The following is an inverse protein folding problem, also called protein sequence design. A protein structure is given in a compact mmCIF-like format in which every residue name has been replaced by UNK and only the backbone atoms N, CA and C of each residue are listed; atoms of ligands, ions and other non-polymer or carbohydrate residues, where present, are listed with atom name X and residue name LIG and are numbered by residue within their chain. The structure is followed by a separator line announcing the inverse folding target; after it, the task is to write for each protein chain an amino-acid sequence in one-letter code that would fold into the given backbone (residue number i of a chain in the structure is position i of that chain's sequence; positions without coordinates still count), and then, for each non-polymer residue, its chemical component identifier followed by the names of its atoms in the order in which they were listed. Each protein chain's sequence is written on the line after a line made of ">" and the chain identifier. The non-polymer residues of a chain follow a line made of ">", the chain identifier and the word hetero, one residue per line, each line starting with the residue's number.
data_IF_917709016729
#
_entry.id   IF_917709016729
#
_cell.length_a   1.000
_cell.length_b   1.000
_cell.length_c   1.000
_cell.angle_alpha   90.00
_cell.angle_beta   90.00
_cell.angle_gamma   90.00
#
_symmetry.space_group_name_H-M   'P 1'
#
loop_
_entity.id
_entity.type
_entity.pdbx_description
1 polymer ?
#
# COMPACT_ATOMS: atom_id res chain seq x y z
N UNK A 1 21.77 2.68 -12.68
CA UNK A 1 19.95 2.51 -12.83
C UNK A 1 19.89 0.69 -12.56
N UNK A 2 18.43 0.42 -11.84
CA UNK A 2 18.06 -0.61 -11.67
C UNK A 2 17.37 -1.16 -12.92
N UNK A 3 17.02 -2.36 -13.55
CA UNK A 3 15.99 -2.53 -14.65
C UNK A 3 14.43 -1.61 -14.22
N UNK A 4 13.96 -1.33 -13.29
CA UNK A 4 12.83 -0.72 -13.15
C UNK A 4 13.08 0.43 -12.64
N UNK A 5 14.45 1.59 -12.47
CA UNK A 5 14.54 2.76 -12.91
C UNK A 5 14.85 3.16 -14.20
N UNK A 6 15.02 2.19 -14.89
CA UNK A 6 15.63 2.96 -16.16
C UNK A 6 14.30 2.70 -17.09
N UNK A 7 12.97 1.49 -16.82
CA UNK A 7 12.22 1.28 -17.70
C UNK A 7 11.58 2.75 -17.09
N UNK A 8 11.62 3.24 -15.88
CA UNK A 8 10.73 3.95 -15.48
C UNK A 8 11.21 5.52 -16.09
N UNK A 9 12.30 5.29 -16.70
CA UNK A 9 12.99 6.85 -17.07
C UNK A 9 12.81 6.76 -18.79
N UNK A 10 12.80 5.56 -20.36
CA UNK A 10 12.50 5.63 -21.23
C UNK A 10 10.87 5.80 -21.08
N UNK A 11 10.06 5.14 -20.44
CA UNK A 11 8.71 5.27 -20.96
C UNK A 11 8.54 6.73 -20.90
N UNK A 12 7.65 6.59 -21.94
CA UNK A 12 6.60 8.28 -21.79
C UNK A 12 5.18 7.04 -21.66
N UNK A 13 4.44 7.66 -20.00
CA UNK A 13 3.64 7.27 -19.81
C UNK A 13 2.52 7.48 -20.84
N UNK A 14 2.62 8.63 -21.57
CA UNK A 14 1.52 9.32 -22.63
C UNK A 14 1.06 8.54 -23.52
N UNK A 15 2.73 8.11 -24.38
CA UNK A 15 2.56 7.51 -25.41
C UNK A 15 2.31 5.87 -25.36
N UNK A 16 2.46 5.67 -23.92
CA UNK A 16 1.99 3.85 -23.52
C UNK A 16 1.01 3.96 -23.68
N UNK A 17 0.33 4.97 -23.22
CA UNK A 17 -1.18 4.41 -22.87
C UNK A 17 -2.03 4.90 -24.32
N UNK A 18 -1.59 5.76 -25.11
CA UNK A 18 -2.28 6.12 -26.54
C UNK A 18 -2.31 5.05 -27.46
N UNK A 19 -1.57 3.95 -26.80
CA UNK A 19 -1.68 2.00 -27.32
C UNK A 19 -3.19 2.19 -27.17
N UNK A 20 -3.42 2.43 -26.05
CA UNK A 20 -4.71 1.51 -25.76
C UNK A 20 -6.20 2.62 -25.92
N UNK A 21 -5.80 3.56 -25.48
CA UNK A 21 -7.27 4.71 -25.64
C UNK A 21 -6.90 5.84 -26.69
N UNK A 22 -7.84 6.36 -26.61
CA UNK A 22 -7.22 8.12 -27.05
C UNK A 22 -7.69 8.73 -26.10
N UNK A 23 -6.71 10.06 -26.12
CA UNK A 23 -6.41 10.88 -24.95
C UNK A 23 -6.98 12.35 -25.80
N UNK A 24 -7.66 13.03 -25.29
CA UNK A 24 -7.68 14.07 -25.70
C UNK A 24 -7.13 15.43 -24.30
N UNK A 25 -7.05 16.54 -24.86
CA UNK A 25 -6.72 17.93 -23.74
C UNK A 25 -7.86 18.85 -23.59
N UNK A 26 -8.91 18.54 -24.73
CA UNK A 26 -10.10 19.79 -24.79
C UNK A 26 -10.13 20.82 -23.94
N UNK A 27 -8.94 21.63 -24.76
CA UNK A 27 -8.65 23.23 -24.11
C UNK A 27 -8.27 23.33 -22.60
N UNK A 28 -7.49 21.84 -22.18
CA UNK A 28 -7.38 21.94 -20.50
C UNK A 28 -5.81 21.11 -20.36
N UNK A 29 -4.62 21.44 -19.36
CA UNK A 29 -3.46 21.27 -19.43
C UNK A 29 -3.49 19.41 -19.62
N UNK A 30 -4.27 18.97 -18.84
CA UNK A 30 -4.33 17.54 -18.31
C UNK A 30 -5.12 16.21 -19.56
N UNK A 31 -4.54 15.87 -19.79
CA UNK A 31 -4.47 14.27 -20.93
C UNK A 31 -5.80 13.66 -20.45
N UNK A 32 -6.74 13.14 -21.20
CA UNK A 32 -8.07 12.38 -20.54
C UNK A 32 -8.49 11.59 -21.96
N UNK A 33 -9.08 10.31 -21.29
CA UNK A 33 -9.42 9.52 -22.07
C UNK A 33 -10.63 8.30 -21.21
N UNK A 34 -11.27 7.80 -21.74
CA UNK A 34 -11.99 6.53 -21.63
C UNK A 34 -10.74 5.35 -20.51
N UNK A 35 -11.36 4.86 -19.79
CA UNK A 35 -10.17 4.27 -19.05
C UNK A 35 -10.29 2.34 -19.51
N UNK A 36 -8.91 1.85 -20.59
CA UNK A 36 -8.98 0.53 -20.81
C UNK A 36 -8.70 -0.49 -20.02
N UNK A 37 -8.59 -0.01 -18.54
CA UNK A 37 -8.59 -1.10 -17.72
C UNK A 37 -9.93 -1.70 -17.13
N UNK A 38 -11.18 -0.89 -16.86
CA UNK A 38 -12.22 -0.75 -16.22
C UNK A 38 -13.10 -0.77 -17.92
N UNK A 39 -13.00 -0.30 -18.37
CA UNK A 39 -13.47 -0.03 -20.01
C UNK A 39 -14.84 0.81 -20.01
N UNK A 40 -14.75 1.47 -19.28
CA UNK A 40 -15.50 3.31 -18.72
C UNK A 40 -15.92 3.96 -20.57
N UNK A 41 -16.51 4.37 -20.52
CA UNK A 41 -17.27 4.81 -21.45
C UNK A 41 -17.03 6.32 -21.50
N UNK A 42 -17.02 7.09 -20.50
CA UNK A 42 -16.92 8.51 -20.24
C UNK A 42 -14.89 8.93 -20.81
N UNK A 43 -15.20 10.02 -21.52
CA UNK A 43 -13.71 10.16 -21.98
C UNK A 43 -13.06 11.10 -21.18
N UNK A 44 -13.63 11.82 -19.67
CA UNK A 44 -13.07 12.33 -18.55
C UNK A 44 -12.47 11.56 -17.37
N UNK A 45 -13.17 10.44 -17.32
CA UNK A 45 -12.61 9.57 -16.51
C UNK A 45 -11.15 9.11 -15.80
N UNK A 46 -10.48 8.75 -17.02
CA UNK A 46 -8.85 8.66 -16.90
C UNK A 46 -8.03 9.87 -17.32
N UNK A 47 -7.35 9.76 -17.05
CA UNK A 47 -6.33 11.43 -16.79
C UNK A 47 -4.85 10.68 -16.54
N UNK A 48 -4.01 11.19 -17.51
CA UNK A 48 -2.51 11.43 -16.64
C UNK A 48 -1.95 12.90 -16.02
N UNK A 49 -0.93 12.59 -15.51
CA UNK A 49 -0.69 13.76 -14.21
C UNK A 49 0.65 13.41 -14.00
N UNK A 50 1.73 14.27 -14.76
CA UNK A 50 3.18 13.46 -15.14
C UNK A 50 3.41 12.23 -15.32
N UNK A 51 3.79 11.55 -14.88
CA UNK A 51 4.60 10.01 -14.96
C UNK A 51 3.06 9.36 -14.13
N UNK A 52 1.72 9.49 -13.84
CA UNK A 52 1.35 8.73 -13.86
C UNK A 52 0.12 8.85 -14.12
N UNK A 53 -0.94 7.57 -14.10
CA UNK A 53 -2.27 7.40 -14.42
C UNK A 53 -3.44 7.57 -13.25
N UNK A 54 -4.02 7.89 -13.23
CA UNK A 54 -5.24 7.44 -12.64
C UNK A 54 -6.92 7.84 -13.14
N UNK A 55 -7.22 6.63 -12.67
CA UNK A 55 -9.33 6.72 -13.59
C UNK A 55 -9.96 7.21 -12.14
N UNK A 56 -10.45 7.95 -12.84
CA UNK A 56 -11.75 8.40 -11.27
C UNK A 56 -13.18 7.51 -11.34
N UNK A 57 -13.50 6.55 -12.34
CA UNK A 57 -14.34 5.52 -12.34
C UNK A 57 -13.77 4.31 -10.97
N UNK A 58 -12.95 4.01 -11.33
CA UNK A 58 -12.36 2.25 -11.20
C UNK A 58 -11.18 2.24 -10.36
N UNK A 59 -10.90 4.08 -9.95
CA UNK A 59 -9.76 4.13 -8.90
C UNK A 59 -7.92 3.57 -9.27
N UNK A 60 -7.91 3.07 -10.68
CA UNK A 60 -6.96 2.24 -10.85
C UNK A 60 -6.30 3.71 -11.11
N UNK A 61 -4.66 3.53 -10.60
CA UNK A 61 -3.71 4.78 -10.88
C UNK A 61 -2.31 4.06 -10.29
N UNK A 62 -1.13 4.46 -11.66
CA UNK A 62 0.18 3.95 -11.23
C UNK A 62 0.59 4.73 -12.28
N UNK A 63 2.30 3.83 -12.27
CA UNK A 63 3.12 4.70 -13.50
C UNK A 63 3.00 3.98 -14.78
N UNK A 64 3.79 3.74 -15.34
CA UNK A 64 3.93 3.51 -16.64
C UNK A 64 4.15 1.35 -16.68
N UNK A 65 4.77 1.27 -15.50
CA UNK A 65 4.49 -0.32 -15.64
C UNK A 65 3.30 -0.46 -14.69
N UNK A 66 2.80 -0.01 -13.67
CA UNK A 66 1.54 -0.55 -12.91
C UNK A 66 0.21 -0.12 -14.39
N UNK A 67 0.28 0.54 -15.04
CA UNK A 67 -0.68 0.52 -16.27
C UNK A 67 -0.77 -0.57 -17.13
N UNK A 68 0.77 -0.91 -17.34
CA UNK A 68 1.09 -1.81 -18.43
C UNK A 68 0.44 -3.19 -17.73
N UNK A 69 0.60 -3.63 -16.44
CA UNK A 69 0.13 -4.69 -15.67
C UNK A 69 -1.12 -4.60 -15.66
N UNK A 70 -1.69 -3.54 -15.38
CA UNK A 70 -3.59 -3.98 -15.42
C UNK A 70 -3.83 -4.02 -16.61
N UNK A 71 -3.81 -2.85 -17.51
CA UNK A 71 -4.24 -3.11 -18.97
C UNK A 71 -4.03 -4.46 -19.57
N UNK A 72 -2.76 -5.41 -19.19
CA UNK A 72 -2.57 -6.40 -19.95
C UNK A 72 -3.25 -8.03 -18.76
N UNK A 73 -3.40 -7.47 -17.53
CA UNK A 73 -3.99 -8.14 -16.39
C UNK A 73 -2.23 -9.11 -16.48
N UNK A 74 -0.98 -8.72 -16.32
CA UNK A 74 -0.28 -9.01 -16.11
C UNK A 74 0.41 -8.79 -14.48
N UNK A 75 1.21 -10.25 -14.27
CA UNK A 75 1.59 -10.38 -12.45
C UNK A 75 3.04 -8.54 -12.90
N UNK A 76 3.34 -8.01 -11.73
CA UNK A 76 4.02 -6.79 -11.82
C UNK A 76 5.14 -7.29 -12.62
N UNK A 77 6.33 -8.67 -12.02
CA UNK A 77 7.31 -8.90 -12.94
C UNK A 77 6.98 -9.28 -14.35
N UNK A 78 5.95 -9.96 -14.97
CA UNK A 78 5.91 -10.28 -16.17
C UNK A 78 5.44 -9.26 -17.21
N UNK A 79 5.16 -8.30 -16.54
CA UNK A 79 5.35 -7.02 -17.39
C UNK A 79 6.49 -6.02 -16.91
N UNK A 80 7.04 -6.33 -16.29
CA UNK A 80 8.23 -5.44 -16.46
C UNK A 80 9.13 -6.20 -17.47
N UNK A 81 9.32 -7.22 -17.90
CA UNK A 81 9.88 -8.29 -18.46
C UNK A 81 9.30 -8.10 -20.05
N UNK A 82 8.22 -7.98 -20.31
CA UNK A 82 7.63 -7.43 -21.72
C UNK A 82 7.62 -6.09 -22.22
N UNK A 83 8.14 -5.06 -21.00
CA UNK A 83 8.50 -4.20 -21.32
C UNK A 83 9.61 -3.80 -21.28
N UNK A 84 10.88 -4.57 -20.58
CA UNK A 84 12.22 -4.36 -20.83
C UNK A 84 12.16 -5.15 -22.52
N UNK A 85 11.78 -5.85 -22.89
CA UNK A 85 11.99 -6.25 -23.95
C UNK A 85 11.42 -5.97 -24.98
N UNK A 86 9.99 -4.75 -25.21
CA UNK A 86 9.82 -3.59 -25.75
C UNK A 86 10.64 -2.37 -26.12
N UNK A 87 11.52 -2.18 -24.71
CA UNK A 87 12.15 -1.00 -24.74
C UNK A 87 13.92 -1.19 -24.65
N UNK A 88 13.65 -2.30 -25.05
CA UNK A 88 15.29 -2.53 -24.99
C UNK A 88 16.00 -2.22 -23.48
N UNK A 89 15.65 -2.88 -22.62
CA UNK A 89 16.32 -3.05 -21.00
C UNK A 89 16.46 -4.23 -20.82
N UNK A 90 17.86 -4.06 -20.13
CA UNK A 90 18.51 -5.70 -19.95
C UNK A 90 17.79 -5.91 -18.39
N UNK A 91 17.18 -6.93 -18.15
CA UNK A 91 16.71 -7.58 -17.11
C UNK A 91 17.93 -8.62 -16.56
N UNK A 92 19.18 -8.50 -16.71
CA UNK A 92 20.04 -9.06 -15.84
C UNK A 92 20.58 -8.53 -15.30
N UNK A 93 20.33 -7.16 -14.32
CA UNK A 93 20.57 -5.97 -13.32
C UNK A 93 19.83 -7.44 -11.78
N UNK A 94 21.37 -7.69 -11.48
CA UNK A 94 21.63 -8.44 -9.81
C UNK A 94 20.49 -7.74 -9.09
N UNK A 95 20.19 -6.59 -8.75
CA UNK A 95 19.35 -6.20 -7.85
C UNK A 95 17.75 -6.13 -8.31
N UNK A 96 17.28 -6.14 -9.35
CA UNK A 96 16.09 -6.70 -10.19
C UNK A 96 16.09 -8.15 -10.09
N UNK A 97 17.00 -9.02 -10.15
CA UNK A 97 16.45 -10.58 -9.73
C UNK A 97 16.33 -11.33 -8.48
N UNK A 98 17.66 -10.25 -7.92
CA UNK A 98 17.37 -10.30 -6.51
C UNK A 98 15.75 -10.16 -5.74
N UNK A 99 15.58 -9.14 -6.04
CA UNK A 99 14.07 -8.44 -5.71
C UNK A 99 13.16 -9.72 -5.96
N UNK A 100 12.79 -9.53 -7.91
CA UNK A 100 12.25 -10.55 -8.15
C UNK A 100 12.42 -12.51 -7.37
N UNK A 101 13.37 -12.67 -7.04
CA UNK A 101 13.12 -13.92 -6.20
C UNK A 101 12.71 -13.74 -5.29
N UNK A 102 13.07 -13.03 -4.37
CA UNK A 102 12.79 -12.61 -2.66
C UNK A 102 10.99 -12.51 -3.20
N UNK A 103 10.60 -11.84 -3.73
CA UNK A 103 9.24 -11.49 -4.01
C UNK A 103 8.57 -13.17 -4.32
N UNK A 104 9.00 -13.69 -5.03
CA UNK A 104 8.54 -14.91 -5.30
C UNK A 104 8.77 -16.19 -4.17
N UNK A 105 9.88 -16.45 -3.73
CA UNK A 105 10.05 -16.92 -2.34
C UNK A 105 8.97 -16.69 -1.12
N UNK A 106 8.98 -15.13 -1.11
CA UNK A 106 7.71 -14.38 -0.16
C UNK A 106 6.18 -14.90 -0.10
N UNK A 107 6.17 -14.58 -1.73
CA UNK A 107 4.26 -15.15 -2.33
C UNK A 107 4.24 -17.07 -1.79
N UNK A 108 5.48 -17.70 -2.03
CA UNK A 108 5.27 -18.71 -1.98
C UNK A 108 4.99 -18.98 -0.18
N UNK A 109 5.77 -18.31 0.34
CA UNK A 109 5.65 -18.52 2.16
C UNK A 109 4.58 -18.02 2.69
N UNK A 110 3.84 -17.21 2.25
CA UNK A 110 2.70 -16.30 2.33
C UNK A 110 1.39 -16.98 1.92
N UNK A 111 1.33 -18.09 1.17
CA UNK A 111 0.45 -18.89 0.16
C UNK A 111 0.66 -20.29 1.43
N UNK A 112 1.85 -20.41 2.05
CA UNK A 112 2.36 -21.79 2.77
C UNK A 112 1.59 -21.11 3.96
N UNK A 113 1.79 -19.97 4.99
CA UNK A 113 1.08 -19.75 6.30
C UNK A 113 -0.18 -19.56 5.89
N UNK A 114 -0.88 -19.09 4.75
CA UNK A 114 -2.58 -18.88 4.96
C UNK A 114 -3.62 -20.19 4.73
N UNK A 115 -2.79 -21.42 3.89
CA UNK A 115 -3.52 -22.84 4.09
C UNK A 115 -3.46 -23.32 5.89
N UNK A 116 -3.07 -22.63 6.81
CA UNK A 116 -3.47 -22.38 7.92
C UNK A 116 -4.51 -21.27 8.55
N UNK A 117 -4.95 -20.71 8.26
CA UNK A 117 -5.63 -19.75 8.35
C UNK A 117 -6.69 -19.99 9.36
N UNK A 118 -7.69 -20.92 9.22
CA UNK A 118 -8.56 -21.90 9.84
C UNK A 118 -8.21 -21.99 11.39
N UNK A 119 -6.98 -22.05 12.13
CA UNK A 119 -6.33 -21.91 13.17
C UNK A 119 -6.49 -20.75 14.17
N UNK A 120 -6.59 -19.25 13.14
CA UNK A 120 -6.88 -18.13 13.81
C UNK A 120 -8.16 -17.43 13.20
N UNK A 121 -8.58 -18.40 12.57
CA UNK A 121 -10.03 -17.78 12.12
C UNK A 121 -11.56 -17.17 12.93
N UNK A 122 -11.61 -17.92 14.08
CA UNK A 122 -12.61 -17.77 14.95
C UNK A 122 -11.84 -16.55 16.08
N UNK A 123 -10.42 -16.70 16.42
CA UNK A 123 -9.58 -15.32 16.95
C UNK A 123 -9.81 -14.38 16.04
N UNK A 124 -9.78 -14.07 15.02
CA UNK A 124 -9.78 -12.69 13.66
C UNK A 124 -11.60 -12.56 13.77
N UNK A 125 -12.64 -13.79 13.60
CA UNK A 125 -14.08 -12.96 13.42
C UNK A 125 -14.62 -12.37 14.74
N UNK A 126 -14.34 -13.63 15.72
CA UNK A 126 -14.93 -12.87 16.98
C UNK A 126 -14.24 -12.35 17.71
N UNK A 127 -13.24 -12.10 17.73
CA UNK A 127 -12.70 -11.06 18.98
C UNK A 127 -11.76 -10.18 18.40
N UNK A 128 -11.48 -9.75 17.04
CA UNK A 128 -11.11 -8.61 16.52
C UNK A 128 -12.41 -8.32 15.25
N UNK A 129 -13.25 -8.69 15.04
CA UNK A 129 -14.11 -8.48 14.23
C UNK A 129 -13.78 -8.37 12.28
N UNK A 130 -12.69 -9.50 12.10
CA UNK A 130 -12.25 -9.27 11.06
C UNK A 130 -12.40 -10.59 10.39
N UNK A 131 -13.36 -10.06 9.22
CA UNK A 131 -14.69 -11.18 8.23
C UNK A 131 -13.40 -12.21 7.13
N UNK A 132 -14.16 -13.11 6.45
CA UNK A 132 -13.22 -13.76 6.25
C UNK A 132 -12.70 -13.29 5.21
N UNK A 133 -13.42 -12.59 4.11
CA UNK A 133 -12.84 -11.79 3.15
C UNK A 133 -12.13 -10.61 2.56
N UNK A 134 -11.59 -10.71 3.68
CA UNK A 134 -10.37 -9.59 4.74
C UNK A 134 -9.20 -10.26 4.91
N UNK A 135 -9.19 -11.76 5.74
CA UNK A 135 -8.03 -12.62 5.42
C UNK A 135 -7.68 -13.45 4.48
N UNK A 136 -8.53 -13.27 3.27
CA UNK A 136 -8.44 -14.12 2.09
C UNK A 136 -7.90 -12.90 1.44
N UNK A 137 -8.20 -11.46 1.22
CA UNK A 137 -7.65 -10.11 0.80
C UNK A 137 -6.29 -9.93 1.34
N UNK A 138 -5.75 -10.27 2.52
CA UNK A 138 -4.66 -9.83 2.91
C UNK A 138 -3.44 -11.12 2.98
N UNK A 139 -4.01 -11.77 3.05
CA UNK A 139 -3.43 -13.34 2.89
C UNK A 139 -2.63 -13.53 4.16
N UNK A 140 -3.80 -13.76 5.31
CA UNK A 140 -3.94 -14.04 6.47
C UNK A 140 -3.49 -15.40 6.84
N UNK A 141 -1.95 -15.18 7.83
CA UNK A 141 -2.14 -16.41 7.78
C UNK A 141 -1.58 -17.19 9.09
N UNK A 142 -1.15 -18.45 9.35
CA UNK A 142 -1.05 -18.80 11.16
C UNK A 142 0.33 -19.95 10.69
N UNK A 143 1.40 -19.33 11.83
CA UNK A 143 2.69 -20.27 12.63
C UNK A 143 2.17 -20.54 13.55
N UNK A 144 2.01 -21.92 13.99
CA UNK A 144 2.68 -22.80 15.18
C UNK A 144 3.51 -22.34 16.26
N UNK A 145 4.54 -21.72 15.48
CA UNK A 145 6.11 -21.53 16.19
C UNK A 145 7.19 -21.14 15.44
N UNK A 146 8.34 -20.52 15.80
CA UNK A 146 9.56 -20.15 14.85
C UNK A 146 9.54 -19.34 13.57
N UNK A 147 8.53 -19.03 12.84
CA UNK A 147 8.14 -17.93 11.83
C UNK A 147 9.16 -16.78 12.97
N UNK A 148 10.26 -15.68 12.19
CA UNK A 148 10.77 -14.47 12.59
C UNK A 148 11.70 -14.41 13.42
N UNK A 149 11.50 -15.88 14.52
CA UNK A 149 12.41 -16.41 14.96
C UNK A 149 11.72 -16.10 16.72
N UNK A 150 10.52 -16.00 16.41
CA UNK A 150 9.20 -16.00 17.56
C UNK A 150 9.05 -17.04 17.42
N UNK A 151 8.76 -17.97 19.02
CA UNK A 151 9.13 -19.04 19.19
C UNK A 151 7.03 -19.41 19.72
N UNK A 152 6.35 -18.58 19.95
CA UNK A 152 4.99 -18.60 20.12
C UNK A 152 4.19 -18.58 19.11
N UNK A 153 3.18 -19.07 19.45
CA UNK A 153 2.12 -19.05 18.46
C UNK A 153 1.70 -18.01 17.54
N UNK A 154 1.10 -17.68 16.17
CA UNK A 154 0.74 -15.98 15.75
C UNK A 154 0.36 -16.36 14.83
N UNK A 155 -0.30 -15.38 14.18
CA UNK A 155 -1.09 -14.36 12.99
C UNK A 155 0.28 -13.93 12.13
N UNK A 156 0.44 -15.18 11.14
CA UNK A 156 1.21 -14.21 10.07
C UNK A 156 0.49 -13.31 8.91
N UNK A 157 1.04 -11.83 9.12
CA UNK A 157 0.58 -10.97 8.29
C UNK A 157 1.76 -10.68 6.98
N UNK A 158 1.33 -10.87 5.76
CA UNK A 158 1.99 -10.50 4.63
C UNK A 158 2.00 -9.08 4.55
N UNK A 159 3.01 -8.39 4.14
CA UNK A 159 3.48 -6.72 4.21
C UNK A 159 3.59 -6.70 2.31
N UNK A 160 2.91 -5.66 1.90
CA UNK A 160 2.77 -5.29 -0.08
C UNK A 160 3.46 -4.14 -0.09
N UNK A 161 3.88 -4.01 -0.75
CA UNK A 161 4.30 -2.79 -1.43
C UNK A 161 3.37 -1.40 -2.65
N UNK A 162 3.82 -0.90 -2.62
CA UNK A 162 2.93 -0.13 -3.82
C UNK A 162 1.80 -0.41 -4.90
N UNK A 163 2.56 -1.82 -5.57
CA UNK A 163 2.39 -2.93 -6.10
C UNK A 163 1.68 -3.93 -6.18
N UNK A 164 1.11 -3.94 -4.81
CA UNK A 164 0.68 -5.37 -3.96
C UNK A 164 1.83 -6.33 -3.92
N UNK A 165 3.24 -6.46 -3.98
CA UNK A 165 4.02 -7.35 -4.15
C UNK A 165 4.40 -8.09 -2.95
N UNK A 166 4.66 -9.23 -2.17
CA UNK A 166 4.54 -9.31 -0.80
C UNK A 166 6.47 -8.90 -0.77
N UNK A 167 6.70 -7.95 -0.14
CA UNK A 167 8.39 -7.67 0.19
C UNK A 167 8.75 -7.73 1.64
N UNK A 168 7.42 -8.31 2.32
CA UNK A 168 7.82 -8.84 3.93
C UNK A 168 6.71 -9.60 4.97
N UNK A 169 6.85 -9.41 6.27
CA UNK A 169 6.11 -10.25 6.92
C UNK A 169 5.80 -9.07 8.21
N UNK A 170 4.95 -9.58 9.35
CA UNK A 170 4.64 -8.98 10.25
C UNK A 170 4.27 -10.39 10.72
N UNK A 171 4.85 -11.03 11.81
CA UNK A 171 4.22 -11.72 13.07
C UNK A 171 3.18 -11.19 14.39
N UNK A 172 2.07 -11.69 14.84
CA UNK A 172 1.47 -10.93 15.48
C UNK A 172 1.33 -12.61 16.32
N UNK A 173 2.26 -12.46 17.58
CA UNK A 173 1.62 -13.54 18.62
C UNK A 173 0.69 -13.73 19.19
N UNK A 174 -0.08 -14.73 19.60
CA UNK A 174 -1.63 -15.03 19.95
C UNK A 174 -1.71 -15.10 22.10
N UNK A 175 -0.67 -15.55 21.94
CA UNK A 175 -0.15 -16.51 23.47
C UNK A 175 0.30 -14.89 24.11
N UNK A 176 0.51 -14.83 25.32
CA UNK A 176 0.85 -13.69 26.31
C UNK A 176 2.62 -14.63 26.40
N UNK A 177 3.43 -13.96 26.38
CA UNK A 177 4.84 -14.06 26.46
C UNK A 177 5.98 -12.81 26.55
N UNK A 178 7.20 -13.01 26.81
CA UNK A 178 8.13 -12.20 27.07
C UNK A 178 8.42 -11.75 25.84
N UNK A 179 8.29 -12.16 24.68
CA UNK A 179 8.84 -12.10 22.93
C UNK A 179 7.74 -10.91 22.67
N UNK A 180 8.10 -9.94 21.51
CA UNK A 180 7.51 -8.80 21.22
C UNK A 180 5.96 -9.10 20.66
N UNK A 181 4.95 -8.21 20.87
CA UNK A 181 3.55 -8.46 20.51
C UNK A 181 3.39 -8.59 18.85
N UNK A 182 4.45 -8.30 18.32
CA UNK A 182 4.27 -7.77 16.45
C UNK A 182 5.88 -8.02 16.48
N UNK A 183 6.63 -8.93 15.29
CA UNK A 183 8.01 -9.09 15.14
C UNK A 183 7.53 -8.85 13.26
N UNK A 184 8.24 -7.82 12.94
CA UNK A 184 8.74 -7.57 10.95
C UNK A 184 9.13 -8.43 10.93
N UNK A 185 10.11 -8.75 9.59
CA UNK A 185 10.94 -9.37 9.18
C UNK A 185 12.13 -7.90 8.53
N UNK A 186 13.44 -8.96 9.12
CA UNK A 186 14.51 -7.94 9.18
C UNK A 186 14.44 -6.95 8.18
N UNK A 187 14.77 -5.81 7.84
CA UNK A 187 15.06 -4.93 7.03
C UNK A 187 16.44 -5.28 6.07
N UNK A 188 15.95 -5.34 4.81
CA UNK A 188 17.16 -5.46 3.62
C UNK A 188 16.28 -4.72 2.73
N UNK A 189 17.54 -5.22 1.08
CA UNK A 189 17.42 -3.63 -0.34
C UNK A 189 15.30 -4.29 -0.64
N UNK A 190 14.35 -5.28 0.23
CA UNK A 190 13.23 -5.60 -0.90
C UNK A 190 12.69 -5.00 0.29
N UNK A 191 12.74 -4.86 1.80
CA UNK A 191 11.76 -4.74 2.99
C UNK A 191 12.48 -3.33 3.32
N UNK A 192 11.96 -2.24 2.84
CA UNK A 192 12.66 -1.26 3.42
C UNK A 192 11.56 -0.60 4.59
N UNK A 193 11.19 -0.83 5.91
CA UNK A 193 9.64 -0.82 6.67
C UNK A 193 9.94 0.75 6.64
N UNK A 194 10.97 2.02 6.48
CA UNK A 194 10.36 2.99 6.85
C UNK A 194 9.79 3.73 5.80
N UNK A 195 10.07 3.04 4.42
CA UNK A 195 9.13 3.86 3.04
C UNK A 195 8.09 2.93 2.53
N UNK A 196 7.16 2.30 3.54
CA UNK A 196 6.05 1.35 2.94
C UNK A 196 4.92 1.85 4.10
N UNK A 197 4.38 2.08 3.38
CA UNK A 197 2.53 1.86 4.38
C UNK A 197 1.85 0.96 3.88
N UNK A 198 1.45 0.53 4.84
CA UNK A 198 0.64 -1.17 4.98
C UNK A 198 -0.75 -0.62 4.46
N UNK A 199 -1.41 -1.91 3.42
CA UNK A 199 -2.61 -1.37 1.99
C UNK A 199 -2.18 -0.28 1.49
N UNK A 200 -1.38 0.53 1.14
CA UNK A 200 -1.23 1.51 0.39
C UNK A 200 -1.97 1.10 -1.31
N UNK A 201 -1.42 0.02 -1.47
CA UNK A 201 -1.53 -0.15 -2.33
C UNK A 201 -3.36 -0.75 -3.13
N UNK A 202 -4.44 -0.96 -1.84
CA UNK A 202 -5.99 -1.38 -2.24
C UNK A 202 -6.26 0.08 -1.94
N UNK A 203 -5.61 0.69 -0.31
CA UNK A 203 -6.24 2.21 -0.38
C UNK A 203 -6.29 2.90 -1.24
N UNK A 204 -5.04 3.01 -1.89
CA UNK A 204 -5.63 4.22 -3.39
C UNK A 204 -6.13 4.13 -4.40
N UNK A 205 -6.62 2.76 -4.37
CA UNK A 205 -7.72 2.28 -5.14
C UNK A 205 -9.18 2.65 -4.99
N UNK A 206 -9.34 3.04 -3.65
CA UNK A 206 -10.82 2.84 -3.09
C UNK A 206 -10.48 4.64 -2.81
N UNK A 207 -9.41 5.09 -3.00
CA UNK A 207 -9.97 6.75 -2.43
C UNK A 207 -9.98 7.69 -3.68
N UNK A 208 -11.56 8.45 -3.38
CA UNK A 208 -11.73 8.93 -4.65
C UNK A 208 -11.71 10.74 -4.42
N UNK A 209 -11.54 11.57 -5.12
CA UNK A 209 -11.39 13.32 -5.15
C UNK A 209 -12.14 13.34 -3.96
N UNK A 210 -11.27 14.24 -2.91
CA UNK A 210 -12.34 14.99 -2.07
C UNK A 210 -12.46 14.16 -0.92
N UNK A 211 -11.96 12.87 -0.81
CA UNK A 211 -11.87 11.56 -0.65
C UNK A 211 -10.83 11.86 1.36
N UNK A 212 -10.85 11.13 1.83
CA UNK A 212 -10.06 11.01 2.85
C UNK A 212 -9.44 9.78 3.23
N UNK A 213 -8.48 9.68 3.45
CA UNK A 213 -7.27 8.55 3.73
C UNK A 213 -6.87 8.19 5.14
N UNK A 214 -7.40 7.31 5.31
CA UNK A 214 -6.90 7.26 6.98
C UNK A 214 -5.96 6.83 7.31
N UNK A 215 -4.95 7.00 8.11
CA UNK A 215 -3.59 6.83 8.48
C UNK A 215 -3.75 6.31 9.88
N UNK A 216 -3.47 4.53 10.09
CA UNK A 216 -3.70 4.45 11.65
C UNK A 216 -2.43 3.87 11.65
N UNK A 217 -2.15 3.07 12.92
CA UNK A 217 -0.98 2.87 13.32
C UNK A 217 -1.19 1.59 13.10
N UNK A 218 -2.05 0.10 13.54
CA UNK A 218 -2.14 -0.67 13.64
C UNK A 218 -2.93 -1.71 12.42
N UNK A 219 -1.77 -3.13 12.12
CA UNK A 219 -2.43 -3.76 11.16
C UNK A 219 -3.84 -4.15 11.18
N UNK A 220 -4.39 -4.27 12.67
CA UNK A 220 -5.50 -5.00 12.24
C UNK A 220 -7.12 -3.79 12.07
N UNK A 221 -6.66 -2.41 12.82
CA UNK A 221 -7.07 -1.18 12.40
C UNK A 221 -7.56 -1.07 11.06
N UNK A 222 -5.98 -1.34 10.35
CA UNK A 222 -6.28 -1.05 8.46
C UNK A 222 -7.01 -1.95 7.95
N UNK A 223 -7.25 -3.21 8.54
CA UNK A 223 -7.63 -4.51 7.90
C UNK A 223 -9.32 -4.38 8.17
N UNK A 224 -9.76 -3.66 9.56
CA UNK A 224 -11.11 -3.07 10.03
C UNK A 224 -11.92 -2.31 9.16
N UNK A 225 -10.98 -0.80 8.71
CA UNK A 225 -11.25 -0.20 8.08
C UNK A 225 -11.16 -0.39 6.62
N UNK A 226 -10.67 -1.57 5.96
CA UNK A 226 -10.75 -1.83 4.49
C UNK A 226 -12.00 -2.72 4.61
N UNK A 227 -12.12 -3.72 5.51
CA UNK A 227 -13.48 -4.58 4.91
C UNK A 227 -14.68 -3.72 5.41
N UNK A 228 -14.68 -2.49 5.62
CA UNK A 228 -15.88 -1.55 6.02
C UNK A 228 -15.59 -0.41 4.51
N UNK A 229 -14.92 -0.41 3.72
CA UNK A 229 -14.99 0.08 2.15
C UNK A 229 -14.21 1.59 2.39
N UNK A 230 -13.20 1.65 4.10
CA UNK A 230 -12.73 2.83 4.12
C UNK A 230 -10.95 2.54 3.64
N UNK A 231 -11.09 3.67 2.97
CA UNK A 231 -9.37 3.64 2.57
C UNK A 231 -8.61 4.04 3.92
N UNK A 232 -7.89 3.17 4.09
CA UNK A 232 -6.91 3.17 5.54
C UNK A 232 -5.48 2.71 5.26
N UNK A 233 -4.34 3.59 5.26
CA UNK A 233 -2.90 2.32 5.79
C UNK A 233 -2.46 2.48 6.69
N UNK A 234 -1.37 1.81 7.13
CA UNK A 234 -0.64 1.72 8.64
C UNK A 234 0.80 2.02 8.12
N UNK A 235 1.52 3.15 9.01
CA UNK A 235 2.50 3.17 9.42
C UNK A 235 3.35 2.21 9.97
N UNK A 236 3.19 0.73 10.14
CA UNK A 236 4.56 -0.33 10.44
C UNK A 236 4.74 0.12 11.46
N UNK A 237 4.73 1.17 12.11
CA UNK A 237 5.82 1.53 13.52
C UNK A 237 5.52 2.51 14.67
N UNK A 238 6.16 3.03 15.49
CA UNK A 238 5.30 3.98 16.45
C UNK A 238 5.36 5.16 15.86
N UNK A 239 5.50 5.67 14.94
CA UNK A 239 5.42 7.17 14.39
C UNK A 239 5.58 7.04 12.67
N UNK A 240 4.97 8.05 12.23
CA UNK A 240 4.78 8.08 10.10
C UNK A 240 6.83 8.54 10.36
N UNK A 241 7.52 8.16 9.48
CA UNK A 241 8.56 8.55 8.99
C UNK A 241 8.37 9.39 8.08
N UNK A 242 9.77 10.15 7.54
CA UNK A 242 10.01 10.89 6.35
C UNK A 242 9.42 10.67 4.77
N UNK A 243 10.13 9.34 5.18
CA UNK A 243 10.04 8.82 3.77
C UNK A 243 8.40 8.54 3.93
N UNK A 244 7.48 7.83 4.24
CA UNK A 244 6.30 7.71 4.78
C UNK A 244 5.36 9.19 4.26
N UNK A 245 5.50 9.93 4.96
CA UNK A 245 5.02 11.61 4.66
C UNK A 245 5.54 11.77 3.19
N UNK A 246 6.44 11.42 2.72
CA UNK A 246 6.74 11.70 1.09
C UNK A 246 5.64 11.20 0.46
N UNK A 247 5.77 9.75 1.05
CA UNK A 247 4.41 9.20 0.04
C UNK A 247 3.16 9.69 0.36
N UNK A 248 2.71 10.37 1.14
CA UNK A 248 1.49 10.89 1.61
C UNK A 248 0.99 12.30 0.96
N UNK A 249 2.35 12.78 0.66
CA UNK A 249 2.27 14.52 -0.11
C UNK A 249 2.29 13.98 -1.47
N UNK A 250 3.34 13.34 -2.03
CA UNK A 250 3.26 12.72 -3.57
C UNK A 250 1.71 12.16 -3.94
N UNK A 251 1.31 11.53 -2.98
CA UNK A 251 -0.27 11.12 -3.20
C UNK A 251 -1.25 12.36 -3.27
N UNK A 252 -1.03 13.41 -2.56
CA UNK A 252 -1.77 14.68 -2.22
C UNK A 252 -1.67 15.10 -3.65
N UNK A 253 -0.51 15.00 -4.17
CA UNK A 253 -0.33 16.01 -5.50
C UNK A 253 -1.14 15.47 -6.33
N UNK A 254 -1.19 13.98 -6.46
CA UNK A 254 -2.01 13.62 -7.79
C UNK A 254 -3.56 13.79 -7.40
N UNK A 255 -4.28 14.35 -6.44
CA UNK A 255 -5.59 14.67 -6.59
C UNK A 255 -5.53 15.84 -6.71
N UNK A 256 -4.29 17.01 -6.71
CA UNK A 256 -4.42 18.27 -6.83
C UNK A 256 -4.56 19.10 -5.28
N UNK A 257 -4.24 18.38 -4.56
CA UNK A 257 -4.84 18.82 -2.97
C UNK A 257 -5.95 18.44 -2.62
N UNK A 258 -6.86 17.94 -2.97
CA UNK A 258 -8.38 17.86 -3.16
C UNK A 258 -8.68 15.95 -2.33
N UNK A 259 -7.63 15.62 -1.13
CA UNK A 259 -7.57 14.95 -0.08
C UNK A 259 -7.33 15.07 0.95
N UNK A 260 -7.58 14.31 1.98
CA UNK A 260 -7.55 14.82 3.36
C UNK A 260 -7.06 13.64 4.11
N UNK A 261 -5.79 13.63 5.10
CA UNK A 261 -5.29 12.36 5.65
C UNK A 261 -5.89 12.77 6.87
N UNK A 262 -6.73 11.39 7.48
CA UNK A 262 -7.02 11.61 8.98
C UNK A 262 -6.33 10.37 9.43
N UNK A 263 -5.21 11.19 10.84
CA UNK A 263 -4.13 10.52 11.54
C UNK A 263 -5.31 9.62 12.85
N UNK A 264 -5.42 8.85 12.73
CA UNK A 264 -6.29 7.67 13.65
C UNK A 264 -4.70 7.17 15.02
N UNK A 265 -4.08 8.12 15.30
CA UNK A 265 -3.94 7.41 16.25
C UNK A 265 -4.33 6.75 17.60
N UNK A 266 -3.29 6.00 18.34
CA UNK A 266 -3.93 5.89 19.20
C UNK A 266 -4.58 6.52 20.68
N UNK A 267 -5.30 6.57 21.52
CA UNK A 267 -6.54 7.75 21.29
C UNK A 267 -5.32 8.19 22.78
N UNK A 268 -5.10 9.82 22.13
CA UNK A 268 -3.56 10.23 23.05
C UNK A 268 -3.94 10.64 24.39
N UNK A 269 -5.04 10.67 24.42
CA UNK A 269 -6.19 11.10 25.87
C UNK A 269 -5.80 10.02 26.95
N UNK A 270 -5.21 8.65 26.43
CA UNK A 270 -5.43 7.64 27.40
C UNK A 270 -3.79 6.87 27.29
N UNK A 271 -2.83 7.50 26.07
CA UNK A 271 -1.77 7.18 26.06
C UNK A 271 -1.18 8.39 25.84
N UNK A 272 0.14 8.06 26.65
CA UNK A 272 1.22 9.29 27.24
C UNK A 272 2.21 9.26 25.94
N UNK A 273 2.53 7.57 25.29
CA UNK A 273 3.31 7.39 24.12
C UNK A 273 2.99 7.95 22.89
N UNK A 274 1.18 7.78 22.56
CA UNK A 274 0.84 7.87 21.73
C UNK A 274 0.48 9.52 21.31
N UNK A 275 0.68 10.26 22.57
CA UNK A 275 0.56 11.72 22.29
C UNK A 275 1.88 12.04 22.25
N UNK A 276 3.30 11.76 22.39
CA UNK A 276 4.55 11.82 21.96
C UNK A 276 4.68 11.82 20.57
N UNK A 277 4.24 10.27 19.96
CA UNK A 277 4.45 10.39 18.87
C UNK A 277 3.70 11.38 17.67
N UNK A 278 2.39 11.30 18.39
CA UNK A 278 1.66 12.64 17.99
C UNK A 278 2.34 13.70 16.91
N UNK A 279 2.68 14.10 18.52
CA UNK A 279 3.66 15.82 18.80
C UNK A 279 4.28 15.74 17.62
N UNK A 280 5.00 14.38 17.56
CA UNK A 280 6.52 14.34 16.59
C UNK A 280 6.16 14.08 15.21
N UNK A 281 4.79 13.41 14.84
CA UNK A 281 4.68 13.12 13.44
C UNK A 281 3.92 15.04 13.15
N UNK A 282 3.47 15.57 13.69
CA UNK A 282 3.00 16.70 13.85
C UNK A 282 4.59 17.89 13.20
N UNK A 283 5.40 17.68 13.85
CA UNK A 283 6.42 18.14 13.86
C UNK A 283 7.29 18.11 12.51
N UNK A 284 7.00 16.67 11.79
CA UNK A 284 7.93 16.41 11.19
C UNK A 284 6.92 16.24 9.80
N UNK A 285 5.61 16.55 9.74
CA UNK A 285 4.85 16.65 8.56
C UNK A 285 4.84 18.40 8.47
N UNK A 286 5.16 18.83 9.30
CA UNK A 286 5.18 20.72 9.22
C UNK A 286 6.67 21.00 8.77
N UNK A 287 7.46 20.13 9.13
CA UNK A 287 8.83 20.06 8.49
C UNK A 287 9.22 20.30 6.75
N UNK A 288 8.50 18.41 7.16
CA UNK A 288 8.65 18.13 5.68
C UNK A 288 7.61 17.81 4.25
N UNK A 289 6.28 18.20 4.87
CA UNK A 289 5.67 18.31 3.77
C UNK A 289 3.96 19.58 4.33
N UNK A 290 4.94 21.05 4.49
CA UNK A 290 4.18 21.91 5.34
C UNK A 290 2.39 22.12 4.60
N UNK A 291 2.28 21.38 3.02
CA UNK A 291 1.12 21.81 2.80
C UNK A 291 0.32 20.63 2.75
N UNK A 292 0.75 19.37 3.48
CA UNK A 292 -0.42 18.25 3.85
C UNK A 292 -1.12 18.58 4.32
N UNK A 293 -2.60 18.16 3.74
CA UNK A 293 -3.85 18.42 4.41
C UNK A 293 -4.26 17.08 5.28
N UNK A 294 -3.95 17.20 6.44
CA UNK A 294 -3.71 16.29 7.78
C UNK A 294 -5.13 17.09 8.97
N UNK A 295 -5.45 15.78 9.23
CA UNK A 295 -6.61 15.98 10.42
C UNK A 295 -6.37 15.18 11.38
N UNK A 296 -6.60 15.52 12.58
CA UNK A 296 -6.08 14.38 13.61
C UNK A 296 -7.66 13.65 14.38
N UNK A 297 -8.09 12.40 13.91
CA UNK A 297 -9.24 11.85 14.28
C UNK A 297 -9.08 12.19 15.78
N UNK A 298 -10.65 12.76 16.72
CA UNK A 298 -10.80 12.65 17.81
C UNK A 298 -11.62 11.26 18.07
N UNK A 299 -11.29 10.78 19.23
CA UNK A 299 -12.23 9.89 19.53
C UNK A 299 -12.92 10.20 20.46
N UNK A 300 -14.34 9.43 20.50
CA UNK A 300 -15.93 10.16 21.53
C UNK A 300 -15.04 9.83 22.81
N UNK A 301 -15.03 11.09 23.53
CA UNK A 301 -14.91 10.64 25.44
C UNK A 301 -15.78 9.45 25.42
N UNK A 302 -15.15 8.46 26.18
CA UNK A 302 -16.22 7.56 27.02
C UNK A 302 -17.17 7.85 27.65
N UNK A 303 -18.13 8.95 27.75
CA UNK A 303 -19.22 8.97 28.82
C UNK A 303 -18.67 7.61 29.71
N UNK A 304 -18.83 7.58 30.58
CA UNK A 304 -18.86 6.19 31.53
C UNK A 304 -19.97 5.49 31.88
#
# INVERSE_FOLDING_TARGET
>A
MNTISTLKYKIDLQELVEEYTTLSRNGGKIPRGTCPICHGDNPTEFCILGDRYYCHKCGSSGDAIGFYAEVEGLPFYQAVEALAEKYEVSTDDPVYQKQKSVVGQNTKVAMKYHKAVDAVREYMNVKRGINDDTLEDFLIGYDKGGFLGVQSSGIVIPIQDAYGRIVGFSKRRLEETNEPKYKNTKEDDVFVKRQLLFNYHRAVKMLHPNGVLHVAEGYLDVMSAHQQGIPCVGYLGGRLTKDQIGLLWELQKRYNGDITFALAVDNPECDATGRKALLKTREDINKYAPDLNVRVVKYPKNDE
#
